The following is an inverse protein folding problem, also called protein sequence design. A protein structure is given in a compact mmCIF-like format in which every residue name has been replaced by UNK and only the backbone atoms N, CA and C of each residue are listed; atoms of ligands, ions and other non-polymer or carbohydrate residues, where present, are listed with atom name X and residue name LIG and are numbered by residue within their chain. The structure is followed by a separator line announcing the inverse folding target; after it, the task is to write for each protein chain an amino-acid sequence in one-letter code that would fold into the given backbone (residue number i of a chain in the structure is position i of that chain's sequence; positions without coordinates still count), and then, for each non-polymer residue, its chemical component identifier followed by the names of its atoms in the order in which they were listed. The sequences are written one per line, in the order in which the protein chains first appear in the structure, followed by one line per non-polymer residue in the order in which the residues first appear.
data_IF_135512102788
#
_entry.id   IF_135512102788
#
_cell.length_a   1.000
_cell.length_b   1.000
_cell.length_c   1.000
_cell.angle_alpha   90.00
_cell.angle_beta   90.00
_cell.angle_gamma   90.00
#
_symmetry.space_group_name_H-M   'P 1'
#
loop_
_entity.id
_entity.type
_entity.pdbx_description
1 polymer ?
#
# COMPACT_ATOMS: atom_id res chain seq x y z
N UNK A 1 23.27 43.55 2.53
CA UNK A 1 21.68 44.27 3.28
C UNK A 1 20.44 43.41 3.05
N UNK A 2 20.72 41.72 2.76
CA UNK A 2 19.57 40.99 2.32
C UNK A 2 19.37 39.90 3.07
N UNK A 3 20.39 39.40 3.99
CA UNK A 3 20.40 38.26 4.72
C UNK A 3 19.38 38.42 6.39
N UNK A 4 19.22 39.43 6.89
CA UNK A 4 18.50 39.75 8.05
C UNK A 4 16.88 39.30 7.81
N UNK A 5 16.17 39.52 6.60
CA UNK A 5 14.84 39.77 6.53
C UNK A 5 14.62 37.69 6.11
N UNK A 6 15.10 36.46 6.04
CA UNK A 6 15.14 35.76 5.69
C UNK A 6 14.86 34.76 6.93
N UNK A 7 15.09 35.19 7.70
CA UNK A 7 15.12 34.43 9.20
C UNK A 7 13.70 33.54 9.72
N UNK A 8 12.92 35.25 10.22
CA UNK A 8 11.79 34.53 10.66
C UNK A 8 10.46 33.76 9.66
N UNK A 9 10.93 34.52 8.13
CA UNK A 9 10.21 33.29 6.89
C UNK A 9 10.70 31.88 7.58
N UNK A 10 12.17 31.57 7.35
CA UNK A 10 12.48 29.91 7.49
C UNK A 10 11.78 29.65 8.64
N UNK A 11 11.79 30.21 10.43
CA UNK A 11 10.99 29.64 11.27
C UNK A 11 9.23 29.58 11.18
N UNK A 12 8.72 30.37 10.52
CA UNK A 12 7.77 30.55 10.41
C UNK A 12 7.55 29.47 8.98
N UNK A 13 8.42 29.21 8.24
CA UNK A 13 7.91 27.99 7.51
C UNK A 13 8.55 26.46 7.57
N UNK A 14 9.72 26.31 8.80
CA UNK A 14 9.87 25.06 9.16
C UNK A 14 8.61 24.76 10.68
N UNK A 15 7.92 25.38 10.91
CA UNK A 15 6.64 25.29 11.61
C UNK A 15 5.61 25.04 11.19
N UNK A 16 5.16 25.47 9.73
CA UNK A 16 4.12 25.49 9.00
C UNK A 16 4.52 24.21 8.31
N UNK A 17 5.72 23.73 7.38
CA UNK A 17 6.41 22.06 7.28
C UNK A 17 5.72 21.52 8.53
N UNK A 18 6.40 21.25 9.52
CA UNK A 18 6.58 20.46 10.35
C UNK A 18 4.54 20.26 10.58
N UNK A 19 3.38 20.99 10.74
CA UNK A 19 2.14 21.29 11.18
C UNK A 19 1.67 20.08 9.97
N UNK A 20 1.73 20.74 8.73
CA UNK A 20 1.50 19.81 7.87
C UNK A 20 1.62 18.78 7.42
N UNK A 21 2.98 18.07 7.79
CA UNK A 21 3.53 16.81 7.75
C UNK A 21 2.79 16.11 9.08
N UNK A 22 2.82 16.56 9.87
CA UNK A 22 2.25 16.20 11.08
C UNK A 22 0.69 15.80 10.80
N UNK A 23 -0.24 16.81 10.45
CA UNK A 23 -1.69 16.66 10.30
C UNK A 23 -1.83 15.69 8.74
N UNK A 24 -1.17 15.67 7.93
CA UNK A 24 -0.79 14.41 6.60
C UNK A 24 -0.53 12.76 7.56
N UNK A 25 -0.05 12.89 8.26
CA UNK A 25 0.17 11.86 8.78
C UNK A 25 -0.31 11.05 9.66
N UNK A 26 -1.42 12.30 10.67
CA UNK A 26 -2.37 12.09 11.70
C UNK A 26 -3.63 11.65 10.71
N UNK A 27 -4.57 12.08 9.72
CA UNK A 27 -5.25 11.81 8.38
C UNK A 27 -4.74 10.50 8.16
N UNK A 28 -3.69 9.92 7.93
CA UNK A 28 -3.17 9.08 7.21
C UNK A 28 -3.33 7.45 8.77
N UNK A 29 -3.16 7.81 9.79
CA UNK A 29 -3.27 7.16 11.01
C UNK A 29 -4.61 7.17 10.99
N UNK A 30 -5.36 7.94 11.24
CA UNK A 30 -6.90 7.72 11.25
C UNK A 30 -7.54 7.06 10.30
N UNK A 31 -7.23 6.75 8.86
CA UNK A 31 -7.71 5.91 7.97
C UNK A 31 -7.47 4.51 8.19
N UNK A 32 -6.10 4.36 8.97
CA UNK A 32 -5.51 3.13 8.89
C UNK A 32 -6.15 2.32 10.10
N UNK A 33 -6.49 3.15 11.57
CA UNK A 33 -7.07 3.11 12.87
C UNK A 33 -8.16 2.22 12.22
N UNK A 34 -9.26 3.23 10.88
CA UNK A 34 -10.58 2.30 11.21
C UNK A 34 -10.46 0.83 10.12
N UNK A 35 -8.97 0.73 9.63
CA UNK A 35 -9.09 -0.55 8.74
C UNK A 35 -8.81 -1.50 9.77
N UNK A 36 -7.60 -1.34 10.42
CA UNK A 36 -7.04 -1.99 12.08
C UNK A 36 -8.60 -2.38 12.94
N UNK A 37 -9.18 -1.35 13.19
CA UNK A 37 -10.33 -1.94 13.89
C UNK A 37 -11.68 -2.80 13.46
N UNK A 38 -12.07 -2.61 12.04
CA UNK A 38 -12.38 -3.11 11.33
C UNK A 38 -11.84 -4.71 11.17
N UNK A 39 -11.02 -4.98 11.33
CA UNK A 39 -9.97 -6.57 10.54
C UNK A 39 -9.77 -6.83 12.12
N UNK A 40 -9.67 -6.39 13.01
CA UNK A 40 -9.44 -6.89 14.56
C UNK A 40 -11.65 -7.08 15.08
N UNK A 41 -12.00 -6.24 14.72
CA UNK A 41 -13.57 -6.53 15.40
C UNK A 41 -14.01 -7.61 14.57
N UNK A 42 -14.02 -7.99 12.98
CA UNK A 42 -14.79 -8.63 12.65
C UNK A 42 -14.37 -10.41 12.92
N UNK A 43 -15.29 -11.41 13.01
CA UNK A 43 -15.01 -12.78 13.34
C UNK A 43 -14.23 -13.45 11.95
N UNK A 44 -13.82 -14.61 12.56
CA UNK A 44 -13.41 -15.43 11.50
C UNK A 44 -14.86 -16.28 11.05
N UNK A 45 -15.46 -16.51 10.12
CA UNK A 45 -16.67 -17.42 10.40
C UNK A 45 -16.45 -18.17 9.30
N UNK A 46 -17.39 -19.17 8.84
CA UNK A 46 -17.47 -20.12 7.96
C UNK A 46 -18.87 -19.73 6.97
N UNK A 47 -18.77 -20.39 5.47
CA UNK A 47 -19.65 -19.95 4.72
C UNK A 47 -21.00 -20.01 5.17
N UNK A 48 -21.24 -21.06 5.86
CA UNK A 48 -22.45 -21.48 6.60
C UNK A 48 -22.92 -20.64 7.59
N UNK A 49 -22.21 -20.16 8.52
CA UNK A 49 -22.44 -19.19 9.26
C UNK A 49 -22.60 -17.69 9.07
N UNK A 50 -22.72 -17.40 7.66
CA UNK A 50 -22.24 -16.24 7.47
C UNK A 50 -23.64 -15.42 6.95
N UNK A 51 -24.49 -14.22 7.86
CA UNK A 51 -25.53 -13.65 7.65
C UNK A 51 -25.27 -12.43 6.87
N UNK A 52 -26.35 -12.21 5.96
CA UNK A 52 -26.03 -11.35 5.32
C UNK A 52 -25.45 -9.53 5.89
N UNK A 53 -25.03 -9.00 5.23
CA UNK A 53 -24.61 -7.31 6.00
C UNK A 53 -23.43 -7.85 7.03
N UNK A 54 -23.48 -8.73 7.76
CA UNK A 54 -22.12 -9.33 8.38
C UNK A 54 -20.71 -9.04 7.66
N UNK A 55 -19.84 -8.14 8.83
CA UNK A 55 -18.46 -8.06 8.41
C UNK A 55 -17.62 -9.13 8.77
N UNK A 56 -17.38 -10.00 8.24
CA UNK A 56 -16.39 -10.80 8.50
C UNK A 56 -14.92 -11.23 7.99
N UNK A 57 -14.25 -12.00 8.43
CA UNK A 57 -13.18 -13.16 7.86
C UNK A 57 -14.02 -14.60 7.05
N UNK A 58 -13.47 -15.15 6.12
CA UNK A 58 -13.83 -15.76 5.61
C UNK A 58 -12.20 -16.82 5.23
N UNK A 59 -12.11 -18.17 5.19
CA UNK A 59 -10.90 -18.60 5.10
C UNK A 59 -11.22 -20.29 4.14
N UNK A 60 -10.94 -20.18 2.87
CA UNK A 60 -11.11 -21.29 2.02
C UNK A 60 -10.15 -21.34 0.88
N UNK A 61 -10.46 -22.05 -0.39
CA UNK A 61 -9.68 -22.64 -1.35
C UNK A 61 -10.31 -21.94 -2.41
N UNK A 62 -9.38 -21.22 -3.01
CA UNK A 62 -9.85 -20.47 -4.84
C UNK A 62 -10.33 -21.58 -5.76
N UNK A 63 -11.39 -21.28 -6.14
CA UNK A 63 -12.16 -21.79 -7.44
C UNK A 63 -12.84 -20.91 -8.20
N UNK A 64 -12.50 -21.15 -9.82
CA UNK A 64 -13.07 -20.63 -10.80
C UNK A 64 -13.43 -21.87 -11.70
N UNK A 65 -14.74 -21.77 -12.51
CA UNK A 65 -15.18 -22.34 -13.67
C UNK A 65 -14.56 -21.50 -15.25
N UNK A 66 -14.39 -20.21 -14.39
CA UNK A 66 -13.34 -19.63 -15.95
C UNK A 66 -12.64 -18.53 -15.58
N UNK A 67 -11.50 -19.15 -14.57
CA UNK A 67 -10.26 -18.78 -14.73
C UNK A 67 -9.94 -18.14 -15.88
N UNK A 68 -8.50 -16.80 -15.36
CA UNK A 68 -8.08 -15.54 -16.84
C UNK A 68 -7.07 -16.95 -16.35
N UNK A 69 -6.12 -16.77 -17.89
CA UNK A 69 -5.01 -16.90 -18.16
C UNK A 69 -3.47 -15.97 -18.15
N UNK A 70 -2.77 -15.70 -16.81
CA UNK A 70 -1.70 -15.05 -16.97
C UNK A 70 -0.75 -14.98 -17.91
N UNK A 71 -0.81 -13.43 -18.69
CA UNK A 71 -0.14 -13.49 -19.88
C UNK A 71 1.68 -14.15 -19.67
N UNK A 72 2.16 -14.44 -20.80
CA UNK A 72 3.75 -14.97 -21.19
C UNK A 72 3.61 -16.62 -19.64
N UNK A 73 2.88 -16.54 -19.21
CA UNK A 73 3.26 -17.48 -18.44
C UNK A 73 2.29 -18.73 -18.16
N UNK A 74 0.73 -18.35 -18.93
CA UNK A 74 0.08 -19.23 -19.04
C UNK A 74 -0.49 -20.23 -17.84
N UNK A 75 -0.48 -19.59 -16.70
CA UNK A 75 -0.84 -20.04 -15.40
C UNK A 75 -1.90 -19.27 -15.09
N UNK A 76 -2.98 -20.33 -14.91
CA UNK A 76 -4.55 -20.13 -14.78
C UNK A 76 -4.93 -19.60 -13.42
N UNK A 77 -5.54 -18.63 -13.19
CA UNK A 77 -5.49 -17.78 -12.39
C UNK A 77 -7.26 -17.36 -11.96
N UNK A 78 -7.35 -16.09 -11.21
CA UNK A 78 -8.71 -15.51 -10.89
C UNK A 78 -8.15 -13.77 -10.78
N UNK A 79 -6.93 -13.79 -10.55
CA UNK A 79 -6.15 -12.58 -10.50
C UNK A 79 -4.80 -12.48 -10.76
N UNK A 80 -4.45 -11.67 -11.67
CA UNK A 80 -2.86 -11.55 -12.07
C UNK A 80 -2.47 -9.98 -12.03
N UNK A 81 -0.91 -9.49 -11.91
CA UNK A 81 -0.47 -8.50 -12.32
C UNK A 81 0.49 -9.24 -13.34
N UNK A 82 1.43 -8.46 -14.64
CA UNK A 82 1.95 -8.62 -15.14
C UNK A 82 3.11 -7.52 -15.65
N UNK A 83 4.01 -7.40 -15.83
CA UNK A 83 4.57 -6.66 -16.29
C UNK A 83 5.83 -6.89 -17.15
N UNK A 84 6.47 -6.10 -18.01
CA UNK A 84 7.76 -5.56 -19.06
C UNK A 84 8.34 -5.04 -18.44
N UNK A 85 9.69 -5.19 -18.49
CA UNK A 85 10.68 -4.38 -18.53
C UNK A 85 11.58 -4.36 -19.52
N UNK A 86 12.01 -3.35 -19.89
CA UNK A 86 13.35 -3.39 -21.11
C UNK A 86 14.72 -2.65 -20.40
N UNK A 87 15.72 -3.60 -20.56
CA UNK A 87 17.22 -3.02 -20.49
C UNK A 87 17.45 -1.38 -21.51
N UNK A 88 17.79 -0.62 -20.26
CA UNK A 88 17.88 0.74 -20.77
C UNK A 88 19.36 1.09 -20.39
N UNK A 89 20.29 1.15 -21.35
CA UNK A 89 22.16 1.58 -20.99
C UNK A 89 21.95 2.93 -21.02
N UNK A 90 22.16 4.01 -20.04
CA UNK A 90 22.54 5.27 -19.84
C UNK A 90 23.98 5.99 -19.55
N UNK A 91 24.34 6.61 -20.17
CA UNK A 91 25.35 7.63 -20.24
C UNK A 91 25.66 9.03 -19.00
N UNK A 92 26.50 8.30 -18.02
CA UNK A 92 26.14 10.06 -17.11
C UNK A 92 27.92 9.76 -17.15
N UNK A 93 27.59 11.40 -16.50
CA UNK A 93 29.28 11.85 -16.10
C UNK A 93 29.24 11.94 -14.78
N UNK A 94 30.15 11.34 -14.20
CA UNK A 94 30.17 11.50 -12.47
C UNK A 94 30.64 12.75 -11.76
N UNK A 95 31.08 13.09 -10.94
CA UNK A 95 31.33 14.30 -9.71
C UNK A 95 32.41 14.17 -10.64
N UNK A 96 33.56 14.03 -11.13
CA UNK A 96 35.20 13.71 -11.37
C UNK A 96 35.47 13.90 -12.82
N UNK A 97 34.37 14.31 -13.69
CA UNK A 97 34.13 14.61 -15.50
C UNK A 97 34.43 13.19 -16.16
N UNK A 98 34.02 12.16 -15.67
CA UNK A 98 34.56 10.90 -16.47
C UNK A 98 33.03 10.06 -16.62
N UNK A 99 32.76 10.27 -17.58
CA UNK A 99 31.72 9.03 -18.43
C UNK A 99 31.43 8.15 -17.95
N UNK A 100 30.53 7.30 -17.38
CA UNK A 100 30.29 6.35 -17.15
C UNK A 100 28.90 5.55 -17.75
N UNK A 101 29.08 4.18 -17.26
CA UNK A 101 27.67 3.97 -18.43
C UNK A 101 26.88 2.84 -16.70
N UNK A 102 25.30 3.26 -16.94
CA UNK A 102 24.58 2.37 -16.07
C UNK A 102 23.72 1.63 -16.52
N UNK A 103 23.27 0.60 -16.35
CA UNK A 103 22.79 -0.19 -17.03
C UNK A 103 21.26 -0.38 -16.01
N UNK A 104 20.15 -0.14 -16.62
CA UNK A 104 18.78 0.13 -15.45
C UNK A 104 17.29 -0.56 -16.58
N UNK A 105 16.23 -1.40 -15.71
CA UNK A 105 15.38 -2.31 -16.30
C UNK A 105 13.92 -0.87 -15.83
N UNK A 106 13.97 -0.42 -17.34
CA UNK A 106 12.55 0.38 -16.91
C UNK A 106 11.13 -0.38 -17.51
N UNK A 107 10.37 -0.52 -16.68
CA UNK A 107 8.97 -0.83 -17.28
C UNK A 107 8.68 -0.09 -18.07
N UNK A 108 7.69 -0.85 -19.28
CA UNK A 108 7.29 -1.07 -20.86
C UNK A 108 5.98 -1.05 -20.62
N UNK A 109 5.62 -1.68 -19.98
CA UNK A 109 4.31 -2.21 -20.00
C UNK A 109 4.02 -3.42 -18.85
N UNK A 110 2.86 -2.52 -18.13
CA UNK A 110 1.71 -3.44 -17.18
C UNK A 110 0.37 -3.40 -17.37
N UNK A 111 0.27 -4.78 -16.98
CA UNK A 111 -1.21 -5.16 -17.15
C UNK A 111 -1.86 -5.83 -15.96
N UNK A 112 -2.92 -5.87 -15.21
CA UNK A 112 -3.66 -6.31 -14.40
C UNK A 112 -4.78 -6.69 -14.44
N UNK A 113 -5.49 -7.81 -14.03
CA UNK A 113 -6.76 -8.45 -14.05
C UNK A 113 -7.47 -9.13 -13.08
N UNK A 114 -8.47 -8.99 -12.84
CA UNK A 114 -9.20 -10.17 -11.57
C UNK A 114 -10.21 -10.13 -12.20
N UNK A 115 -11.29 -11.35 -12.00
CA UNK A 115 -12.28 -11.89 -11.93
C UNK A 115 -12.95 -12.07 -10.59
N UNK A 116 -14.19 -12.27 -10.38
CA UNK A 116 -14.71 -13.27 -9.45
C UNK A 116 -14.76 -14.46 -9.42
N UNK A 117 -14.48 -14.84 -8.71
CA UNK A 117 -14.10 -16.54 -8.24
C UNK A 117 -14.48 -17.38 -6.98
N UNK A 118 -15.23 -18.18 -6.80
CA UNK A 118 -15.84 -19.56 -5.43
C UNK A 118 -14.53 -19.48 -4.50
N UNK A 119 -15.52 -18.77 -3.60
CA UNK A 119 -14.84 -19.14 -2.08
C UNK A 119 -15.29 -20.75 -1.29
N UNK A 120 -14.04 -21.79 -1.23
CA UNK A 120 -14.89 -23.01 -0.94
C UNK A 120 -14.45 -23.11 0.26
N UNK A 121 -15.23 -23.08 1.18
CA UNK A 121 -14.61 -24.19 2.55
C UNK A 121 -15.38 -25.71 3.30
N UNK A 122 -16.19 -25.85 2.27
CA UNK A 122 -17.06 -27.10 2.44
C UNK A 122 -18.31 -26.47 1.75
N UNK A 123 -18.89 -25.23 2.20
CA UNK A 123 -19.10 -24.55 1.05
C UNK A 123 -19.21 -23.63 -0.11
N UNK A 124 -19.91 -23.27 -0.35
CA UNK A 124 -19.00 -21.96 -1.63
C UNK A 124 -20.12 -21.01 -1.55
N UNK A 125 -19.00 -19.94 -1.83
CA UNK A 125 -19.78 -18.34 -2.09
C UNK A 125 -18.82 -17.93 -3.24
N UNK A 126 -19.32 -16.92 -3.78
CA UNK A 126 -18.78 -16.02 -4.90
C UNK A 126 -17.84 -14.81 -4.21
N UNK A 127 -17.18 -14.94 -4.61
CA UNK A 127 -16.18 -13.43 -3.99
C UNK A 127 -16.05 -12.28 -5.36
N UNK A 128 -16.36 -10.82 -4.80
CA UNK A 128 -15.88 -10.40 -6.35
C UNK A 128 -15.45 -9.57 -6.11
N UNK A 129 -13.74 -10.25 -6.37
CA UNK A 129 -12.21 -9.69 -6.26
C UNK A 129 -12.21 -8.28 -7.07
N UNK A 130 -12.59 -8.18 -8.33
CA UNK A 130 -12.98 -7.00 -9.12
C UNK A 130 -12.98 -5.79 -8.60
N UNK A 131 -14.18 -5.57 -7.33
CA UNK A 131 -14.35 -4.59 -7.04
C UNK A 131 -13.18 -4.13 -6.05
N UNK A 132 -12.29 -5.49 -5.11
CA UNK A 132 -11.80 -5.40 -4.16
C UNK A 132 -9.79 -5.21 -4.25
N UNK A 133 -9.53 -5.91 -2.97
CA UNK A 133 -7.87 -5.55 -3.21
C UNK A 133 -7.40 -6.65 -3.04
N UNK A 134 -6.69 -7.63 -4.37
CA UNK A 134 -5.61 -8.40 -3.73
C UNK A 134 -4.53 -8.47 -3.20
N UNK A 135 -4.09 -9.13 -2.00
CA UNK A 135 -3.02 -9.10 -1.44
C UNK A 135 -2.40 -10.06 -1.56
N UNK A 136 -3.15 -11.42 -2.39
CA UNK A 136 -2.60 -12.69 -2.41
C UNK A 136 -2.23 -13.06 -3.59
N UNK A 137 -0.78 -12.48 -3.85
CA UNK A 137 0.15 -12.72 -5.07
C UNK A 137 1.35 -13.43 -5.01
N UNK A 138 0.85 -14.96 -5.82
CA UNK A 138 2.39 -15.70 -6.00
C UNK A 138 2.96 -15.40 -6.98
N UNK A 139 4.36 -14.98 -6.62
CA UNK A 139 5.45 -14.45 -7.86
C UNK A 139 5.47 -15.54 -8.96
N UNK A 140 5.38 -15.65 -9.85
CA UNK A 140 5.27 -16.63 -11.40
C UNK A 140 7.02 -16.37 -11.10
N UNK A 141 7.76 -15.71 -10.57
CA UNK A 141 9.22 -15.63 -11.28
C UNK A 141 9.37 -14.69 -12.45
N UNK A 142 10.30 -14.58 -12.76
CA UNK A 142 11.15 -14.03 -13.98
C UNK A 142 11.64 -14.93 -15.30
N UNK A 143 11.22 -14.12 -16.19
CA UNK A 143 11.25 -15.16 -17.18
C UNK A 143 12.18 -13.89 -18.60
N UNK A 144 12.65 -14.53 -19.30
CA UNK A 144 13.42 -13.33 -20.76
C UNK A 144 13.40 -13.69 -21.85
N UNK A 145 12.45 -13.05 -22.70
CA UNK A 145 12.13 -12.66 -24.25
C UNK A 145 13.34 -13.15 -25.57
N UNK A 146 14.31 -11.88 -24.19
CA UNK A 146 15.60 -11.53 -24.88
C UNK A 146 16.56 -11.31 -23.60
N UNK A 147 17.60 -10.66 -24.04
CA UNK A 147 18.91 -10.63 -23.04
C UNK A 147 18.45 -8.87 -22.41
N UNK A 148 17.15 -8.49 -23.28
CA UNK A 148 17.24 -7.17 -23.28
C UNK A 148 15.90 -6.65 -22.71
N UNK A 149 15.10 -7.74 -23.09
CA UNK A 149 13.91 -7.72 -21.98
C UNK A 149 13.27 -8.80 -21.42
N UNK A 150 12.16 -8.89 -19.83
CA UNK A 150 12.21 -9.33 -18.98
C UNK A 150 10.81 -9.41 -18.50
N UNK A 151 10.01 -10.14 -18.15
CA UNK A 151 8.83 -10.47 -17.81
C UNK A 151 8.56 -10.56 -16.50
N UNK A 152 7.92 -9.90 -15.65
CA UNK A 152 7.66 -10.40 -14.20
C UNK A 152 6.06 -10.61 -14.05
N UNK A 153 5.20 -11.45 -13.50
CA UNK A 153 4.40 -11.55 -13.33
C UNK A 153 3.70 -12.13 -11.53
N UNK A 154 3.04 -11.99 -10.93
CA UNK A 154 2.69 -12.56 -9.96
C UNK A 154 0.81 -12.59 -10.19
N UNK A 155 0.58 -14.07 -9.73
CA UNK A 155 -1.05 -14.53 -9.83
C UNK A 155 -1.63 -14.88 -8.11
N UNK A 156 -2.97 -14.99 -8.53
CA UNK A 156 -3.64 -15.81 -7.05
C UNK A 156 -3.98 -17.30 -8.06
N UNK A 157 -3.85 -18.06 -7.82
CA UNK A 157 -3.64 -19.30 -8.64
C UNK A 157 -5.20 -19.91 -7.80
N UNK A 158 -5.98 -20.88 -8.95
CA UNK A 158 -6.49 -21.89 -8.67
C UNK A 158 -6.15 -23.28 -7.44
N UNK A 159 -6.78 -23.15 -6.31
CA UNK A 159 -6.74 -24.37 -5.32
C UNK A 159 -5.70 -23.14 -4.53
N UNK A 160 -5.79 -22.62 -4.58
CA UNK A 160 -4.45 -21.16 -3.34
C UNK A 160 -5.37 -21.25 -2.07
N UNK A 161 -5.18 -21.35 -1.22
CA UNK A 161 -6.15 -20.94 0.43
C UNK A 161 -5.87 -19.44 0.67
N UNK A 162 -6.82 -18.95 1.19
CA UNK A 162 -6.73 -17.45 0.53
C UNK A 162 -7.48 -17.36 2.23
N UNK A 163 -7.41 -16.15 2.83
CA UNK A 163 -8.27 -15.33 3.41
C UNK A 163 -8.70 -13.86 3.14
N UNK A 164 -10.27 -14.42 2.87
CA UNK A 164 -10.92 -12.83 2.75
C UNK A 164 -11.70 -12.01 3.33
N UNK A 165 -11.66 -10.64 3.75
CA UNK A 165 -12.67 -9.83 4.20
C UNK A 165 -13.29 -9.19 3.63
N UNK A 166 -14.67 -8.98 4.08
CA UNK A 166 -15.19 -8.34 3.64
C UNK A 166 -17.13 -8.41 3.74
N UNK A 167 -18.28 -8.03 3.18
CA UNK A 167 -19.43 -8.63 3.66
C UNK A 167 -20.00 -9.04 2.97
N UNK A 168 -21.16 -10.07 3.13
CA UNK A 168 -22.07 -10.74 2.23
C UNK A 168 -23.09 -9.96 1.58
N UNK A 169 -22.87 -9.64 0.60
CA UNK A 169 -24.15 -8.67 -0.60
C UNK A 169 -25.63 -9.20 -0.16
N UNK A 170 -26.81 -8.23 -0.51
CA UNK A 170 -27.99 -8.99 -0.68
C UNK A 170 -28.22 -10.00 -1.87
N UNK A 171 -27.13 -9.69 -2.89
CA UNK A 171 -26.98 -10.39 -3.83
C UNK A 171 -26.12 -12.08 -3.89
N UNK A 172 -26.18 -12.42 -2.82
CA UNK A 172 -25.24 -13.48 -2.15
C UNK A 172 -24.12 -13.37 -2.54
N UNK A 173 -23.25 -12.44 -3.31
CA UNK A 173 -21.71 -12.62 -3.32
C UNK A 173 -20.82 -11.93 -2.17
N UNK A 174 -20.07 -11.82 -2.08
CA UNK A 174 -19.06 -11.98 -0.63
C UNK A 174 -18.00 -10.21 -1.19
N UNK A 175 -18.14 -9.00 -1.01
CA UNK A 175 -17.61 -8.11 -1.05
C UNK A 175 -17.72 -6.37 -0.91
N UNK A 176 -17.04 -6.00 -1.30
CA UNK A 176 -17.17 -4.36 -0.42
C UNK A 176 -18.52 -4.02 -0.39
N UNK A 177 -18.91 -3.27 1.01
CA UNK A 177 -19.96 -2.36 1.49
C UNK A 177 -19.78 -0.96 1.96
N UNK A 178 -19.82 -0.42 1.42
CA UNK A 178 -19.78 1.49 1.99
C UNK A 178 -18.01 1.32 2.57
N UNK A 179 -18.39 1.56 3.61
CA UNK A 179 -16.75 1.93 4.04
C UNK A 179 -15.91 0.23 4.38
N UNK A 180 -16.55 -0.63 4.59
CA UNK A 180 -16.09 -2.15 4.27
C UNK A 180 -15.14 -2.66 3.39
N UNK A 181 -13.88 -2.46 3.03
CA UNK A 181 -13.33 -3.01 1.59
C UNK A 181 -13.51 -4.40 2.13
N UNK A 182 -13.16 -4.93 0.38
CA UNK A 182 -12.81 -6.63 0.08
C UNK A 182 -11.57 -6.33 -0.10
N UNK A 183 -10.65 -7.49 1.02
CA UNK A 183 -9.36 -7.51 1.23
C UNK A 183 -9.11 -9.34 0.76
N UNK A 184 -9.00 -9.71 -0.45
CA UNK A 184 -8.18 -11.30 -0.12
C UNK A 184 -6.46 -11.38 -0.38
N UNK A 185 -6.16 -12.38 1.01
CA UNK A 185 -4.91 -12.13 1.31
C UNK A 185 -4.43 -13.79 1.51
N UNK A 186 -2.80 -14.02 1.46
CA UNK A 186 -2.48 -15.48 2.40
C UNK A 186 -2.27 -14.87 3.86
N UNK A 187 -2.45 -14.04 4.43
CA UNK A 187 -2.18 -14.01 5.86
C UNK A 187 -3.37 -14.36 6.49
N UNK A 188 -3.10 -14.91 7.69
CA UNK A 188 -4.32 -15.09 8.51
C UNK A 188 -4.66 -14.17 9.17
N UNK A 189 -6.13 -13.79 9.33
CA UNK A 189 -6.48 -13.03 10.09
C UNK A 189 -5.65 -12.14 11.28
N UNK A 190 -5.15 -12.74 12.02
CA UNK A 190 -4.28 -12.94 13.21
C UNK A 190 -3.27 -12.00 12.78
N UNK A 191 -2.50 -12.53 11.46
CA UNK A 191 -1.39 -11.99 11.03
C UNK A 191 -1.61 -10.49 10.37
N UNK A 192 -2.82 -10.02 9.85
CA UNK A 192 -3.13 -9.32 9.33
C UNK A 192 -3.93 -7.69 10.44
N UNK A 193 -4.42 -8.48 11.63
CA UNK A 193 -4.49 -7.70 12.67
C UNK A 193 -3.47 -6.84 13.07
N UNK A 194 -2.11 -7.86 13.31
CA UNK A 194 -0.98 -7.47 13.77
C UNK A 194 -0.43 -6.56 12.86
N UNK A 195 -0.28 -6.94 11.54
CA UNK A 195 0.41 -5.93 10.88
C UNK A 195 -0.43 -4.83 10.45
N UNK A 196 -1.21 -4.86 10.63
CA UNK A 196 -2.23 -2.87 10.49
C UNK A 196 -1.73 -2.50 11.95
N UNK A 197 -2.09 -2.80 12.83
CA UNK A 197 -1.16 -2.43 14.30
C UNK A 197 -0.01 -1.83 13.99
N UNK A 198 0.90 -2.72 14.01
CA UNK A 198 2.07 -2.34 13.44
C UNK A 198 2.49 -1.06 12.55
N UNK A 199 1.35 -0.82 11.51
CA UNK A 199 2.02 -0.11 10.77
C UNK A 199 1.30 1.36 11.25
N UNK A 200 0.12 1.19 12.24
CA UNK A 200 -0.13 2.32 13.31
C UNK A 200 0.42 3.06 13.72
N UNK A 201 1.05 2.16 14.59
CA UNK A 201 2.41 2.65 15.50
C UNK A 201 3.41 3.32 14.52
N UNK A 202 3.91 2.96 13.75
CA UNK A 202 5.11 3.50 12.73
C UNK A 202 4.60 5.30 12.34
N UNK A 203 3.01 4.87 11.62
CA UNK A 203 2.32 6.53 11.75
C UNK A 203 2.29 7.27 12.81
N UNK A 204 2.22 7.30 14.06
CA UNK A 204 1.75 7.21 14.95
C UNK A 204 3.62 8.16 15.73
N UNK A 205 4.91 6.80 15.20
CA UNK A 205 5.72 8.00 15.32
C UNK A 205 6.11 9.15 14.76
N UNK A 206 5.95 8.76 13.38
CA UNK A 206 6.36 9.39 12.49
C UNK A 206 5.45 11.24 12.79
N UNK A 207 4.23 10.94 12.95
CA UNK A 207 2.70 12.29 13.47
C UNK A 207 4.02 12.65 14.53
N UNK A 208 4.33 12.29 15.59
CA UNK A 208 4.41 12.73 17.21
C UNK A 208 6.07 13.50 16.72
N UNK A 209 6.86 13.14 15.57
CA UNK A 209 7.82 13.04 15.38
C UNK A 209 8.28 14.21 14.01
N UNK A 210 7.37 14.51 13.35
CA UNK A 210 7.02 15.45 12.46
C UNK A 210 6.99 16.61 13.48
N UNK A 211 5.93 16.67 14.34
CA UNK A 211 5.79 17.80 15.50
C UNK A 211 6.71 18.54 16.19
N UNK A 212 7.47 17.10 16.67
CA UNK A 212 8.61 17.98 17.74
C UNK A 212 9.43 18.49 16.89
N UNK A 213 9.50 18.25 15.28
CA UNK A 213 11.12 18.71 14.77
C UNK A 213 10.26 20.06 14.11
N UNK A 214 9.02 20.37 14.25
CA UNK A 214 8.36 21.59 13.54
C UNK A 214 8.88 22.85 14.92
N UNK A 215 8.42 21.66 15.43
CA UNK A 215 8.17 23.13 16.71
C UNK A 215 10.07 23.22 17.32
N UNK A 216 10.55 22.49 17.67
CA UNK A 216 12.10 22.14 17.51
C UNK A 216 12.90 23.46 16.91
N UNK A 217 12.55 22.96 15.68
CA UNK A 217 13.19 24.09 14.82
C UNK A 217 13.24 25.09 14.64
N UNK A 218 11.81 25.74 14.41
CA UNK A 218 11.35 26.83 14.59
C UNK A 218 11.73 27.82 16.42
N UNK A 219 11.74 26.72 17.29
CA UNK A 219 12.18 27.30 18.36
C UNK A 219 13.58 27.50 18.68
N UNK A 220 14.54 26.61 17.89
CA UNK A 220 15.95 26.89 17.49
C UNK A 220 16.17 28.65 16.89
N UNK A 221 15.47 28.16 15.82
CA UNK A 221 15.63 29.88 15.01
C UNK A 221 14.92 30.77 15.55
N UNK A 222 14.20 30.94 16.51
CA UNK A 222 13.74 32.24 16.96
C UNK A 222 14.64 32.30 18.35
N UNK A 223 15.72 31.50 19.29
CA UNK A 223 16.15 31.91 20.19
C UNK A 223 17.18 32.22 19.71
N UNK A 224 18.26 31.97 18.27
CA UNK A 224 19.22 32.60 17.47
C UNK A 224 18.48 33.92 17.47
N UNK A 225 17.40 34.35 17.29
CA UNK A 225 17.17 35.67 16.86
C UNK A 225 16.78 36.44 17.93
N UNK A 226 17.25 35.92 19.51
CA UNK A 226 17.09 36.57 20.51
C UNK A 226 18.98 36.91 21.20
N UNK A 227 19.96 36.53 20.40
CA UNK A 227 21.10 36.80 20.46
C UNK A 227 21.58 37.92 19.45
N UNK A 228 20.44 38.46 18.61
CA UNK A 228 20.89 39.16 17.74
C UNK A 228 21.26 40.86 18.35
N UNK A 229 21.86 41.95 17.85
CA UNK A 229 22.05 43.11 18.46
C UNK A 229 21.07 43.70 18.18
N UNK A 230 20.41 44.85 19.24
CA UNK A 230 19.02 45.64 19.16
C UNK A 230 18.48 46.36 18.13
N UNK A 231 20.02 46.81 17.36
CA UNK A 231 20.05 47.57 16.06
C UNK A 231 19.56 47.03 14.83
N UNK A 232 19.11 45.84 14.67
CA UNK A 232 18.28 44.51 13.83
C UNK A 232 17.37 44.97 13.84
N UNK A 233 16.92 44.99 15.42
CA UNK A 233 15.44 45.42 15.34
C UNK A 233 14.62 46.23 15.42
N UNK A 234 14.93 47.25 14.86
CA UNK A 234 14.45 48.94 15.03
C UNK A 234 14.21 49.07 13.55
#
# INVERSE_FOLDING_TARGET
MLAATTQPGLAAGALTAGLLLGWLFAALLRRQDLKTFLFARAPLLTIRSLSAHDDAWLRGIVQSERPLRCPWFDVPCVAYGYDIEEEKTESYTDSEGKTQTRTTWKNVHSSAEACAFTLDDGERLVVALPEGTCEARSSLGTSYEHSDRRHTAWALELGATVSAFGVLRDDGSFGPLRNVPLVVTFASRADRVRSSASAEGWLFFFAVFCWFAGVTGAAGILMRAEEWPSWLLA
#
